data_IF_523828245877
#
_entry.id   IF_523828245877
#
_cell.length_a   1.000
_cell.length_b   1.000
_cell.length_c   1.000
_cell.angle_alpha   90.00
_cell.angle_beta   90.00
_cell.angle_gamma   90.00
#
_symmetry.space_group_name_H-M   'P 1'
#
loop_
_entity.id
_entity.type
_entity.pdbx_description
1 polymer ?
#
# COMPACT_ATOMS: atom_id res chain seq x y z
N UNK A 1 -63.45 16.86 2.54
CA UNK A 1 -62.08 17.37 3.37
C UNK A 1 -61.70 15.98 2.94
N UNK A 2 -60.43 16.43 2.17
CA UNK A 2 -59.23 15.20 1.91
C UNK A 2 -58.32 15.23 3.14
N UNK A 3 -57.89 14.14 3.62
CA UNK A 3 -57.12 14.42 4.41
C UNK A 3 -55.72 12.91 3.80
N UNK A 4 -55.10 14.86 3.89
CA UNK A 4 -53.44 13.66 3.28
C UNK A 4 -52.67 13.09 4.64
N UNK A 5 -52.30 12.24 3.78
CA UNK A 5 -51.83 11.23 4.27
C UNK A 5 -50.29 11.35 4.02
N UNK A 6 -49.12 12.00 4.63
CA UNK A 6 -48.03 12.39 4.97
C UNK A 6 -47.16 10.67 4.71
N UNK A 7 -46.86 10.15 4.15
CA UNK A 7 -45.77 9.15 4.17
C UNK A 7 -44.13 9.84 4.03
N UNK A 8 -43.97 9.40 5.47
CA UNK A 8 -42.34 9.88 5.17
C UNK A 8 -41.60 8.96 4.90
N UNK A 9 -40.83 8.94 3.16
CA UNK A 9 -40.14 8.30 3.02
C UNK A 9 -38.73 8.28 3.51
N UNK A 10 -37.78 7.69 4.16
CA UNK A 10 -36.67 8.03 4.77
C UNK A 10 -36.18 8.34 3.09
N UNK A 11 -35.51 9.64 2.88
CA UNK A 11 -34.47 9.39 1.94
C UNK A 11 -33.51 9.03 2.51
N UNK A 12 -32.71 7.74 2.08
CA UNK A 12 -31.38 7.09 2.01
C UNK A 12 -30.61 8.24 1.33
N UNK A 13 -29.60 9.03 2.14
CA UNK A 13 -28.54 10.05 1.53
C UNK A 13 -27.95 9.14 0.74
N UNK A 14 -27.59 9.08 -0.54
CA UNK A 14 -26.70 8.74 -1.44
C UNK A 14 -25.50 9.35 -1.57
N UNK A 15 -24.88 8.64 -0.78
CA UNK A 15 -23.18 8.92 -1.10
C UNK A 15 -23.07 8.68 -2.52
N UNK A 16 -22.65 10.13 -3.16
CA UNK A 16 -22.11 10.11 -4.04
C UNK A 16 -20.64 9.95 -3.90
N UNK A 17 -20.45 8.97 -4.70
CA UNK A 17 -19.15 8.50 -5.20
C UNK A 17 -18.82 9.51 -6.18
N UNK A 18 -17.66 11.11 -5.73
CA UNK A 18 -17.35 11.40 -7.08
C UNK A 18 -16.61 10.80 -8.38
N UNK A 19 -17.32 11.14 -9.02
CA UNK A 19 -16.74 10.21 -10.30
C UNK A 19 -15.01 11.47 -10.43
N UNK A 20 -14.44 10.27 -10.89
CA UNK A 20 -12.58 10.77 -10.55
C UNK A 20 -12.54 11.16 -12.20
N UNK A 21 -11.86 12.10 -12.10
CA UNK A 21 -11.56 12.83 -13.68
C UNK A 21 -10.44 12.05 -14.56
N UNK A 22 -10.19 10.94 -13.56
CA UNK A 22 -8.60 10.35 -13.78
C UNK A 22 -9.22 8.92 -14.85
N UNK A 23 -7.98 8.54 -15.42
CA UNK A 23 -7.74 7.82 -16.55
C UNK A 23 -8.12 6.85 -15.66
N UNK A 24 -8.29 5.08 -15.90
CA UNK A 24 -8.46 4.26 -15.38
C UNK A 24 -7.67 3.64 -15.14
N UNK A 25 -5.58 3.95 -15.42
CA UNK A 25 -4.97 3.63 -15.27
C UNK A 25 -4.39 4.68 -13.72
N UNK A 26 -4.69 6.08 -13.57
CA UNK A 26 -4.74 6.95 -12.68
C UNK A 26 -5.91 6.71 -11.47
N UNK A 27 -6.57 5.67 -11.84
CA UNK A 27 -7.46 5.07 -10.35
C UNK A 27 -6.84 3.91 -10.01
N UNK A 28 -5.92 3.12 -11.02
CA UNK A 28 -5.40 1.67 -10.66
C UNK A 28 -4.25 1.62 -9.99
N UNK A 29 -3.20 2.66 -10.36
CA UNK A 29 -1.98 2.83 -9.85
C UNK A 29 -1.83 4.25 -9.43
N UNK A 30 -2.44 5.36 -9.06
CA UNK A 30 -2.22 6.48 -8.36
C UNK A 30 -1.41 6.10 -6.72
N UNK A 31 -0.43 6.65 -6.69
CA UNK A 31 0.00 6.63 -5.49
C UNK A 31 0.81 5.06 -4.85
N UNK A 32 1.16 4.34 -6.35
CA UNK A 32 1.71 3.27 -6.08
C UNK A 32 3.13 3.00 -5.55
N UNK A 33 4.05 4.58 -5.38
CA UNK A 33 5.30 3.93 -5.30
C UNK A 33 5.37 5.20 -4.22
N UNK A 34 6.10 4.43 -2.78
CA UNK A 34 6.86 5.29 -1.87
C UNK A 34 7.87 5.63 -1.96
N UNK A 35 8.44 7.04 -1.80
CA UNK A 35 9.85 7.50 -1.87
C UNK A 35 10.91 6.97 -0.78
N UNK A 36 11.69 6.00 -0.84
CA UNK A 36 12.00 5.74 0.13
C UNK A 36 13.76 5.90 -0.14
N UNK A 37 14.56 7.17 -0.43
CA UNK A 37 15.18 7.53 -0.98
C UNK A 37 16.53 7.33 0.56
N UNK A 38 16.03 6.94 1.69
CA UNK A 38 17.49 6.66 2.47
C UNK A 38 17.33 5.13 2.72
N UNK A 39 17.14 4.76 1.69
CA UNK A 39 17.50 3.02 2.04
C UNK A 39 18.08 2.74 0.84
N UNK A 40 18.62 1.64 0.76
CA UNK A 40 19.05 1.05 -0.23
C UNK A 40 17.90 0.63 -1.42
N UNK A 41 18.52 1.12 -2.74
CA UNK A 41 20.00 1.27 -3.12
C UNK A 41 20.42 2.58 -3.02
N UNK A 42 19.56 3.34 -2.93
CA UNK A 42 20.03 5.03 -2.88
C UNK A 42 20.86 5.75 -1.77
N UNK A 43 20.62 4.92 -0.16
CA UNK A 43 21.09 5.28 0.98
C UNK A 43 21.37 7.30 0.83
N UNK A 44 20.75 7.81 0.34
CA UNK A 44 20.40 9.11 0.72
C UNK A 44 20.81 9.56 1.67
N UNK A 45 21.39 10.84 1.71
CA UNK A 45 21.06 11.61 3.68
C UNK A 45 19.92 12.05 3.38
N UNK A 46 19.52 12.21 5.08
CA UNK A 46 18.35 12.88 5.08
C UNK A 46 17.49 14.30 4.30
N UNK A 47 18.70 14.85 4.25
CA UNK A 47 18.01 16.17 3.31
C UNK A 47 18.44 16.28 1.90
N UNK A 48 18.90 15.68 1.51
CA UNK A 48 19.22 14.70 -0.05
C UNK A 48 18.27 14.45 -0.38
N UNK A 49 17.59 13.34 0.31
CA UNK A 49 16.33 12.50 0.20
C UNK A 49 15.15 13.55 0.06
N UNK A 50 15.23 15.05 1.24
CA UNK A 50 13.77 15.62 0.63
C UNK A 50 14.37 16.63 -0.35
N UNK A 51 15.00 17.15 -0.64
CA UNK A 51 15.35 17.77 -1.55
C UNK A 51 15.52 17.11 -2.86
N UNK A 52 15.45 16.07 -3.41
CA UNK A 52 15.15 15.19 -4.38
C UNK A 52 13.44 14.90 -4.38
N UNK A 53 12.82 14.58 -3.39
CA UNK A 53 11.19 14.59 -3.01
C UNK A 53 10.63 16.31 -3.43
N UNK A 54 11.49 17.08 -3.54
CA UNK A 54 10.95 18.25 -3.48
C UNK A 54 10.74 18.75 -4.94
N UNK A 55 11.42 17.66 -5.95
CA UNK A 55 11.05 17.96 -7.22
C UNK A 55 10.46 17.48 -8.07
N UNK A 56 9.66 16.68 -7.35
CA UNK A 56 9.08 15.71 -8.05
C UNK A 56 7.67 15.94 -9.12
N UNK A 57 7.35 17.25 -8.81
CA UNK A 57 6.04 18.06 -9.38
C UNK A 57 6.73 18.49 -10.69
N UNK A 58 8.27 18.63 -10.94
CA UNK A 58 8.72 19.21 -11.84
C UNK A 58 9.22 18.27 -12.60
N UNK A 59 10.44 16.83 -12.13
CA UNK A 59 10.87 16.01 -12.94
C UNK A 59 10.33 14.88 -13.17
N UNK A 60 9.08 14.34 -12.46
CA UNK A 60 8.75 12.97 -12.79
C UNK A 60 7.75 13.35 -13.95
N UNK A 61 7.54 12.33 -14.81
CA UNK A 61 6.42 12.60 -16.21
C UNK A 61 5.19 12.00 -15.37
N UNK A 62 4.98 11.73 -14.63
CA UNK A 62 3.62 11.09 -13.67
C UNK A 62 3.88 11.38 -12.40
N UNK A 63 4.03 12.40 -11.26
CA UNK A 63 4.42 12.56 -10.11
C UNK A 63 3.27 12.15 -9.15
N UNK A 64 1.85 11.71 -9.49
CA UNK A 64 0.66 11.48 -9.38
C UNK A 64 0.90 9.64 -9.02
N UNK A 65 2.09 8.96 -9.22
CA UNK A 65 2.39 7.87 -9.36
C UNK A 65 2.81 7.98 -7.50
N UNK A 66 4.10 8.52 -7.04
CA UNK A 66 3.74 8.75 -5.78
C UNK A 66 3.00 8.94 -4.69
N UNK A 67 3.27 7.57 -4.05
CA UNK A 67 2.22 7.81 -2.67
C UNK A 67 2.65 8.71 -1.41
N UNK A 68 4.15 8.15 -1.25
CA UNK A 68 4.83 9.16 -0.07
C UNK A 68 5.98 9.53 -1.12
N UNK A 69 5.96 11.47 -0.84
CA UNK A 69 7.31 12.19 -0.97
C UNK A 69 8.44 11.26 -0.32
N UNK A 70 7.99 10.80 1.15
CA UNK A 70 8.94 10.13 2.33
C UNK A 70 8.55 8.97 2.90
N UNK A 71 9.57 7.84 2.83
CA UNK A 71 9.31 6.72 4.07
C UNK A 71 10.67 7.39 4.48
N UNK A 72 10.60 7.30 6.01
CA UNK A 72 11.36 7.96 6.80
C UNK A 72 11.16 7.09 8.22
N UNK A 73 12.41 6.58 8.93
CA UNK A 73 12.65 6.02 10.12
C UNK A 73 12.03 7.19 11.30
N UNK A 74 10.61 6.23 12.33
CA UNK A 74 9.86 6.70 12.94
C UNK A 74 10.14 8.11 13.64
N UNK A 75 11.62 7.99 14.22
CA UNK A 75 12.65 8.89 14.91
C UNK A 75 13.26 10.03 13.87
N UNK A 76 12.85 10.25 13.05
CA UNK A 76 13.01 10.99 12.30
C UNK A 76 12.20 11.95 11.68
N UNK A 77 11.04 11.80 12.39
CA UNK A 77 9.79 12.45 12.13
C UNK A 77 9.88 13.99 13.10
N UNK A 78 10.58 13.74 13.94
CA UNK A 78 10.58 15.36 14.72
C UNK A 78 11.92 16.34 13.99
N UNK A 79 12.32 15.76 12.92
CA UNK A 79 13.75 16.44 12.49
C UNK A 79 12.80 17.12 11.05
N UNK A 80 11.77 16.86 10.85
CA UNK A 80 10.93 17.22 9.79
C UNK A 80 10.65 18.96 10.12
N UNK A 81 11.03 19.65 10.51
CA UNK A 81 10.40 20.79 10.38
C UNK A 81 10.00 21.66 9.40
N UNK A 82 8.71 22.32 9.39
CA UNK A 82 8.50 23.03 8.32
C UNK A 82 9.86 24.18 7.56
N UNK A 83 10.80 24.61 8.29
CA UNK A 83 12.07 25.44 7.47
C UNK A 83 12.90 24.38 6.94
N UNK A 84 13.23 22.99 7.23
CA UNK A 84 13.91 22.36 6.27
C UNK A 84 13.25 22.13 5.70
N UNK A 85 11.72 21.61 5.29
CA UNK A 85 10.98 21.55 4.24
C UNK A 85 10.69 22.05 3.02
N UNK A 86 10.57 23.86 3.71
CA UNK A 86 10.76 25.08 3.03
C UNK A 86 12.26 24.68 2.35
N UNK A 87 13.04 24.99 2.96
CA UNK A 87 14.95 25.07 2.71
C UNK A 87 15.04 23.64 2.01
N UNK A 88 14.24 22.57 1.64
CA UNK A 88 14.66 21.45 0.74
C UNK A 88 14.08 21.93 -0.29
N UNK A 89 12.99 22.94 -0.53
CA UNK A 89 12.19 23.10 -2.07
C UNK A 89 10.38 22.71 -2.08
N UNK A 90 10.32 21.90 -0.89
CA UNK A 90 8.72 21.79 -1.05
C UNK A 90 8.11 23.43 -0.75
N UNK A 91 6.49 23.40 -1.86
CA UNK A 91 6.12 24.55 -1.36
C UNK A 91 5.41 24.63 -0.18
N UNK A 92 4.66 23.67 0.21
CA UNK A 92 4.24 23.42 1.65
C UNK A 92 4.45 22.67 2.72
N UNK A 93 4.82 22.27 3.41
CA UNK A 93 5.09 21.11 4.68
C UNK A 93 3.75 20.34 4.63
N UNK A 94 2.24 20.67 5.08
CA UNK A 94 0.98 20.73 4.73
C UNK A 94 0.72 19.94 3.34
N UNK A 95 1.32 19.74 2.38
CA UNK A 95 1.02 18.51 1.23
C UNK A 95 2.70 17.28 1.19
N UNK A 96 3.23 17.72 1.70
CA UNK A 96 4.40 17.05 2.00
C UNK A 96 3.55 15.50 2.58
N UNK A 97 3.72 14.20 2.21
CA UNK A 97 3.10 12.82 2.48
C UNK A 97 4.37 11.78 3.05
N UNK A 98 4.35 10.86 4.38
CA UNK A 98 5.48 10.92 4.95
C UNK A 98 5.09 9.46 5.13
N UNK A 99 5.47 8.48 4.61
CA UNK A 99 5.43 7.09 5.36
C UNK A 99 6.62 6.80 6.72
N UNK A 100 6.15 6.55 7.80
CA UNK A 100 6.92 6.06 8.77
C UNK A 100 7.29 4.30 8.85
N UNK A 101 8.64 4.38 9.09
CA UNK A 101 9.05 3.37 9.64
C UNK A 101 9.72 2.62 10.89
N UNK A 102 9.12 1.89 11.52
CA UNK A 102 9.35 1.60 12.82
C UNK A 102 9.34 0.32 13.65
N UNK A 103 9.12 0.32 14.95
CA UNK A 103 8.57 -0.90 15.61
C UNK A 103 7.14 -0.22 15.84
N UNK A 104 6.67 -1.15 17.20
CA UNK A 104 5.49 -1.10 17.78
C UNK A 104 5.02 0.00 19.16
N UNK A 105 6.48 0.70 19.15
CA UNK A 105 6.42 1.62 20.01
C UNK A 105 5.86 2.57 19.33
N UNK A 106 4.55 3.18 20.08
CA UNK A 106 3.89 4.80 19.82
C UNK A 106 4.69 5.82 19.48
N UNK A 107 5.15 6.80 18.44
CA UNK A 107 5.69 7.67 18.59
C UNK A 107 5.00 9.03 19.25
N UNK A 108 5.22 9.79 19.64
CA UNK A 108 4.82 11.24 19.92
C UNK A 108 5.05 11.76 18.63
N UNK A 109 3.65 11.87 17.72
CA UNK A 109 3.49 11.60 16.80
C UNK A 109 2.58 13.97 16.21
N UNK A 110 3.34 14.56 16.30
CA UNK A 110 3.09 15.77 15.97
C UNK A 110 3.71 16.68 14.84
N UNK A 111 3.20 16.80 13.68
CA UNK A 111 3.64 17.43 12.20
C UNK A 111 2.24 18.22 11.74
N UNK A 112 3.43 18.74 11.17
CA UNK A 112 2.60 19.73 9.94
C UNK A 112 2.87 19.21 8.54
N UNK A 113 3.10 17.39 8.13
CA UNK A 113 2.85 17.13 7.68
C UNK A 113 1.55 16.11 7.39
N UNK A 114 1.42 15.35 6.20
CA UNK A 114 0.40 14.75 5.99
C UNK A 114 1.16 13.74 6.35
N UNK A 115 0.59 12.57 7.36
CA UNK A 115 1.46 10.86 7.68
C UNK A 115 0.21 10.32 7.19
N UNK A 116 0.72 9.38 6.03
CA UNK A 116 -0.29 8.64 5.18
C UNK A 116 -0.23 7.15 5.61
N UNK A 117 1.09 6.35 6.18
CA UNK A 117 1.46 5.45 7.01
C UNK A 117 2.01 5.32 7.73
N UNK A 118 2.00 4.00 8.73
CA UNK A 118 3.18 3.89 9.70
C UNK A 118 3.29 2.10 9.48
N UNK A 119 4.63 1.98 9.54
CA UNK A 119 4.66 0.61 8.66
C UNK A 119 6.08 -0.20 10.13
N UNK A 120 5.45 -0.77 10.50
CA UNK A 120 5.88 -1.90 12.02
C UNK A 120 6.69 -3.16 11.85
N UNK A 121 7.69 -3.27 11.44
CA UNK A 121 8.14 -4.74 11.74
C UNK A 121 7.86 -4.85 12.55
N UNK A 122 7.58 -6.55 12.90
CA UNK A 122 7.52 -7.32 14.35
C UNK A 122 7.63 -8.87 13.98
N UNK A 123 8.58 -9.07 15.09
CA UNK A 123 8.93 -10.92 15.12
C UNK A 123 8.13 -11.81 15.34
N UNK A 124 7.11 -11.20 16.18
CA UNK A 124 5.94 -12.17 16.97
C UNK A 124 4.62 -11.55 16.78
N UNK A 125 3.40 -11.61 16.22
CA UNK A 125 2.47 -11.37 16.47
C UNK A 125 1.66 -11.07 17.87
N UNK A 126 1.64 -9.73 18.03
CA UNK A 126 0.98 -9.83 19.56
C UNK A 126 0.07 -8.65 19.66
N UNK A 127 -1.14 -9.15 19.06
CA UNK A 127 -2.34 -8.65 18.60
C UNK A 127 -3.11 -7.18 19.75
N UNK A 128 -2.62 -6.96 21.05
CA UNK A 128 -2.69 -6.13 21.93
C UNK A 128 -1.68 -4.91 21.65
N UNK A 129 -0.79 -4.86 21.28
CA UNK A 129 0.46 -3.94 21.42
C UNK A 129 -0.20 -3.91 19.50
N UNK A 130 0.12 -4.32 18.33
CA UNK A 130 -0.59 -4.56 17.15
C UNK A 130 -1.96 -2.98 17.17
N UNK A 131 -2.97 -3.67 18.27
CA UNK A 131 -3.44 -2.47 18.32
C UNK A 131 -3.96 -1.71 18.64
N UNK A 132 -3.18 -1.15 19.84
CA UNK A 132 -2.78 -0.08 20.27
C UNK A 132 -1.02 1.15 19.79
N UNK A 133 -1.19 0.36 18.84
CA UNK A 133 -0.33 0.98 17.38
C UNK A 133 -1.26 1.81 16.75
N UNK A 134 -2.13 0.65 15.97
CA UNK A 134 -3.19 1.02 15.15
C UNK A 134 -4.36 2.37 15.85
N UNK A 135 -4.60 2.18 17.04
CA UNK A 135 -5.15 3.15 17.03
C UNK A 135 -4.75 4.69 16.95
N UNK A 136 -3.55 4.45 17.87
CA UNK A 136 -2.88 5.36 17.48
C UNK A 136 -2.29 6.04 16.07
N UNK A 137 -1.87 5.57 15.12
CA UNK A 137 -1.65 5.76 13.79
C UNK A 137 -3.34 6.23 13.38
N UNK A 138 -4.27 5.65 13.75
CA UNK A 138 -5.25 5.86 13.13
C UNK A 138 -6.23 7.21 13.82
N UNK A 139 -5.17 7.53 14.46
CA UNK A 139 -5.57 9.30 15.68
C UNK A 139 -5.22 9.97 14.52
N UNK A 140 -4.68 9.78 13.79
CA UNK A 140 -3.33 10.66 13.09
C UNK A 140 -4.04 10.83 11.32
N UNK A 141 -5.23 9.72 11.60
CA UNK A 141 -5.42 9.50 10.01
C UNK A 141 -4.54 8.82 8.79
N UNK A 142 -3.79 7.65 9.19
CA UNK A 142 -3.09 7.58 9.43
C UNK A 142 -3.25 5.24 9.13
N UNK A 143 -2.95 4.67 8.09
CA UNK A 143 -3.24 3.52 8.04
C UNK A 143 -1.67 3.00 8.83
N UNK A 144 -2.00 1.57 9.31
CA UNK A 144 -0.91 0.87 9.96
C UNK A 144 -0.69 -0.37 9.44
N UNK A 145 0.52 -0.87 9.44
CA UNK A 145 0.50 -1.60 8.48
C UNK A 145 1.79 -2.80 9.67
N UNK A 146 1.31 -3.89 9.61
CA UNK A 146 2.20 -5.04 10.38
C UNK A 146 3.36 -5.71 8.92
N UNK A 147 4.46 -6.04 9.33
CA UNK A 147 5.39 -6.30 8.62
C UNK A 147 6.30 -7.42 9.62
N UNK A 148 5.71 -8.39 9.35
CA UNK A 148 6.28 -9.88 9.57
C UNK A 148 7.30 -10.48 8.95
N UNK A 149 8.60 -10.30 9.86
CA UNK A 149 10.36 -10.98 9.28
C UNK A 149 10.12 -12.04 9.27
N UNK A 150 9.24 -12.58 8.26
CA UNK A 150 9.09 -14.07 7.94
C UNK A 150 9.84 -14.62 7.14
N UNK A 151 9.65 -16.06 6.80
CA UNK A 151 10.88 -16.61 5.68
C UNK A 151 9.40 -17.47 4.71
N UNK A 152 9.70 -17.60 3.54
CA UNK A 152 8.68 -18.04 2.76
C UNK A 152 7.73 -19.19 3.49
N UNK A 153 8.64 -20.31 4.05
CA UNK A 153 7.55 -21.06 4.61
C UNK A 153 6.72 -20.55 5.36
N UNK A 154 6.99 -19.77 6.53
CA UNK A 154 6.09 -19.14 7.63
C UNK A 154 5.51 -18.19 6.92
N UNK A 155 4.92 -17.73 5.85
CA UNK A 155 4.49 -16.80 4.62
C UNK A 155 3.28 -18.10 4.31
N UNK A 156 3.64 -18.91 3.94
CA UNK A 156 2.32 -19.83 3.67
C UNK A 156 1.99 -20.76 4.99
N UNK A 157 2.70 -21.06 6.00
CA UNK A 157 1.81 -21.25 7.14
C UNK A 157 0.69 -20.49 7.85
N UNK A 158 1.60 -19.32 8.01
CA UNK A 158 1.01 -18.26 9.37
C UNK A 158 -0.16 -17.22 8.80
N UNK A 159 0.37 -16.93 6.98
CA UNK A 159 -0.36 -15.53 6.54
C UNK A 159 -1.73 -15.67 6.96
N UNK A 160 -2.55 -17.26 6.63
CA UNK A 160 -4.46 -17.46 6.29
C UNK A 160 -4.49 -16.55 8.23
N UNK A 161 -3.94 -17.07 9.53
CA UNK A 161 -4.50 -16.72 10.55
C UNK A 161 -4.08 -15.27 10.62
N UNK A 162 -3.20 -15.04 10.65
CA UNK A 162 -2.43 -13.43 10.43
C UNK A 162 -3.68 -12.00 9.91
N UNK A 163 -3.88 -12.71 8.83
CA UNK A 163 -4.88 -12.11 7.64
C UNK A 163 -6.05 -11.78 8.50
N UNK A 164 -6.69 -13.35 9.07
CA UNK A 164 -7.73 -13.43 9.46
C UNK A 164 -7.86 -12.54 10.90
N UNK A 165 -6.79 -12.52 11.52
CA UNK A 165 -6.41 -11.56 13.37
C UNK A 165 -6.85 -10.34 13.00
N UNK A 166 -6.25 -9.62 11.64
CA UNK A 166 -6.27 -8.29 11.17
C UNK A 166 -7.46 -7.68 10.90
N UNK A 167 -8.11 -8.82 10.17
CA UNK A 167 -9.27 -8.21 9.60
C UNK A 167 -10.33 -8.54 10.98
N UNK A 168 -10.36 -8.86 12.22
CA UNK A 168 -10.86 -9.16 13.59
C UNK A 168 -10.64 -7.73 14.33
N UNK A 169 -9.09 -7.20 13.91
CA UNK A 169 -8.74 -6.11 14.45
C UNK A 169 -9.23 -4.48 14.05
N UNK A 170 -9.52 -4.96 12.42
CA UNK A 170 -9.86 -3.63 11.57
C UNK A 170 -11.49 -3.48 12.35
N UNK A 171 -12.49 -4.58 13.00
CA UNK A 171 -13.89 -3.88 13.36
C UNK A 171 -13.60 -3.52 14.93
N UNK A 172 -12.54 -3.64 15.33
CA UNK A 172 -12.72 -3.20 16.33
C UNK A 172 -11.84 -1.59 16.87
N UNK A 173 -11.12 -1.03 15.68
CA UNK A 173 -10.58 0.17 15.95
C UNK A 173 -11.46 1.36 14.45
N UNK A 174 -11.23 2.18 14.73
CA UNK A 174 -11.91 3.42 14.10
C UNK A 174 -10.95 4.24 13.09
N UNK A 175 -10.82 4.48 11.84
CA UNK A 175 -10.46 5.09 11.15
C UNK A 175 -9.71 4.54 9.66
N UNK A 176 -8.63 4.49 9.33
CA UNK A 176 -7.74 3.70 8.32
C UNK A 176 -7.79 2.22 8.55
N UNK A 177 -7.51 1.90 9.85
CA UNK A 177 -7.28 0.72 10.11
C UNK A 177 -5.88 0.32 9.78
N UNK A 178 -5.87 -1.62 10.09
CA UNK A 178 -4.68 -2.27 10.02
C UNK A 178 -4.39 -3.16 8.51
N UNK A 179 -3.58 -3.26 7.54
CA UNK A 179 -2.58 -3.77 6.97
C UNK A 179 -1.58 -4.43 6.89
N UNK A 180 -1.30 -5.68 6.07
CA UNK A 180 -0.54 -6.48 6.01
C UNK A 180 0.97 -5.76 5.04
N UNK A 181 2.13 -5.94 5.59
CA UNK A 181 2.69 -5.61 4.52
C UNK A 181 3.74 -6.66 4.30
N UNK A 182 4.46 -6.93 2.73
CA UNK A 182 5.21 -7.74 3.03
C UNK A 182 6.66 -6.84 2.12
N UNK A 183 7.68 -7.62 2.52
CA UNK A 183 9.09 -7.15 1.44
C UNK A 183 9.45 -8.19 0.14
N UNK A 184 9.31 -7.64 -0.48
CA UNK A 184 10.50 -8.01 -2.00
C UNK A 184 11.70 -8.59 -2.33
N UNK A 185 12.61 -7.71 -1.61
CA UNK A 185 13.85 -7.88 -1.77
C UNK A 185 14.73 -7.83 -0.21
N UNK A 186 16.03 -9.04 -0.13
CA UNK A 186 16.90 -8.71 0.79
C UNK A 186 16.44 -10.19 1.45
N UNK A 187 16.60 -10.89 2.70
CA UNK A 187 17.00 -11.89 3.65
C UNK A 187 15.57 -12.10 3.92
N UNK A 188 14.96 -11.52 4.49
CA UNK A 188 12.92 -12.28 4.21
C UNK A 188 12.05 -11.73 2.72
N UNK A 189 13.13 -11.64 1.60
CA UNK A 189 12.51 -11.52 0.39
C UNK A 189 11.29 -12.46 0.43
N UNK A 190 9.59 -11.93 -0.34
CA UNK A 190 8.74 -13.18 -0.44
C UNK A 190 9.14 -13.23 -2.15
N UNK A 191 8.97 -14.82 -2.04
CA UNK A 191 9.03 -15.31 -3.59
C UNK A 191 7.43 -15.05 -3.84
N UNK A 192 6.73 -15.33 -5.24
CA UNK A 192 5.57 -15.67 -6.12
C UNK A 192 4.96 -16.28 -5.53
N UNK A 193 5.37 -18.05 -4.81
CA UNK A 193 4.13 -18.89 -4.41
C UNK A 193 3.54 -18.39 -3.13
N UNK A 194 4.60 -18.22 -2.51
CA UNK A 194 4.80 -17.02 -0.97
C UNK A 194 3.50 -16.16 -1.15
N UNK A 195 4.09 -15.12 -1.57
CA UNK A 195 2.89 -13.84 -2.43
C UNK A 195 1.91 -14.42 -2.75
N UNK A 196 1.85 -15.32 -3.64
CA UNK A 196 0.10 -15.93 -3.92
C UNK A 196 -0.81 -16.28 -3.11
N UNK A 197 -0.39 -16.84 -1.77
CA UNK A 197 -0.78 -17.17 -0.91
C UNK A 197 -0.96 -16.12 -0.07
N UNK A 198 -0.13 -15.22 0.16
CA UNK A 198 -0.62 -14.09 0.73
C UNK A 198 -1.94 -13.00 0.15
N UNK A 199 -1.71 -13.30 -0.94
CA UNK A 199 -2.77 -12.20 -2.28
C UNK A 199 -4.20 -12.96 -1.43
N UNK A 200 -4.37 -14.15 -1.56
CA UNK A 200 -5.63 -15.11 -0.85
C UNK A 200 -5.93 -14.63 0.46
N UNK A 201 -4.97 -14.87 0.97
CA UNK A 201 -5.24 -14.25 2.46
C UNK A 201 -5.71 -12.73 2.99
N UNK A 202 -5.27 -11.95 2.18
CA UNK A 202 -5.28 -10.49 2.22
C UNK A 202 -6.81 -10.26 1.92
N UNK A 203 -6.89 -10.91 0.61
CA UNK A 203 -8.79 -10.66 0.40
C UNK A 203 -9.21 -11.10 0.59
N UNK A 204 -9.41 -12.20 1.21
CA UNK A 204 -10.17 -12.81 1.87
C UNK A 204 -10.63 -12.41 3.33
N UNK A 205 -9.24 -11.75 4.05
CA UNK A 205 -9.87 -10.96 4.72
C UNK A 205 -10.25 -9.59 4.63
N UNK A 206 -10.13 -9.36 3.77
CA UNK A 206 -10.86 -7.94 3.01
C UNK A 206 -9.59 -6.96 3.69
N UNK A 207 -8.70 -7.25 4.11
CA UNK A 207 -7.31 -6.22 5.05
C UNK A 207 -6.50 -5.32 3.39
N UNK A 208 -6.37 -3.92 3.77
CA UNK A 208 -5.52 -3.57 3.21
C UNK A 208 -3.96 -4.42 3.22
N UNK A 209 -3.18 -3.95 1.92
CA UNK A 209 -1.71 -4.32 1.55
C UNK A 209 -0.97 -3.91 0.69
N UNK A 210 0.26 -3.63 1.40
CA UNK A 210 1.49 -2.99 0.72
C UNK A 210 2.88 -4.03 0.89
N UNK A 211 3.38 -4.18 -0.36
CA UNK A 211 4.51 -4.08 -1.06
C UNK A 211 6.27 -3.42 -1.30
N UNK A 212 7.27 -3.83 -0.39
CA UNK A 212 7.73 -3.01 -0.74
C UNK A 212 9.14 -3.65 -1.04
N UNK A 213 10.21 -2.76 -1.50
CA UNK A 213 11.83 -3.10 -1.22
C UNK A 213 11.68 -4.32 -2.48
N UNK A 214 12.28 -3.81 -4.02
CA UNK A 214 12.47 -4.92 -4.82
C UNK A 214 11.34 -5.15 -5.91
N UNK A 215 10.37 -4.24 -5.77
CA UNK A 215 9.39 -4.59 -7.30
C UNK A 215 9.33 -3.20 -7.63
N UNK A 216 10.63 -2.38 -8.48
CA UNK A 216 11.09 -1.43 -9.10
C UNK A 216 10.77 -1.49 -10.55
N UNK A 217 10.81 -3.14 -11.20
CA UNK A 217 10.33 -3.37 -12.71
C UNK A 217 8.76 -3.29 -12.63
N UNK A 218 8.21 -2.98 -13.73
CA UNK A 218 6.66 -3.53 -14.40
C UNK A 218 6.82 -5.30 -14.44
N UNK A 219 7.99 -5.61 -15.12
CA UNK A 219 7.28 -7.03 -15.86
C UNK A 219 8.44 -7.97 -15.19
N UNK A 220 8.38 -8.57 -15.39
CA UNK A 220 9.69 -9.83 -15.16
C UNK A 220 11.16 -10.15 -16.10
N UNK A 221 12.26 -9.07 -15.91
CA UNK A 221 13.37 -8.57 -16.49
C UNK A 221 14.71 -9.82 -15.70
N UNK A 222 14.61 -10.99 -15.38
CA UNK A 222 15.48 -12.13 -14.36
C UNK A 222 16.81 -11.82 -14.89
N UNK A 223 17.06 -11.97 -15.87
CA UNK A 223 17.80 -11.83 -16.67
C UNK A 223 18.89 -10.36 -16.54
N UNK A 224 18.36 -9.57 -16.29
CA UNK A 224 18.98 -8.24 -16.15
C UNK A 224 19.09 -7.60 -15.02
N UNK A 225 17.49 -7.96 -13.94
CA UNK A 225 17.66 -7.19 -12.60
C UNK A 225 17.61 -8.02 -11.56
N UNK A 226 17.24 -9.93 -12.38
CA UNK A 226 17.39 -10.37 -11.11
C UNK A 226 16.02 -10.41 -10.33
N UNK A 227 14.81 -10.05 -10.53
CA UNK A 227 13.53 -9.95 -10.08
C UNK A 227 12.53 -11.17 -10.91
N UNK A 228 11.84 -11.05 -9.49
CA UNK A 228 11.21 -12.47 -9.37
C UNK A 228 9.64 -12.13 -9.68
N UNK A 229 9.35 -10.74 -9.72
CA UNK A 229 8.05 -10.35 -9.23
C UNK A 229 7.92 -8.84 -10.18
N UNK A 230 6.97 -8.49 -10.76
CA UNK A 230 6.76 -7.57 -11.50
C UNK A 230 5.66 -6.97 -10.94
N UNK A 231 5.84 -5.15 -10.48
CA UNK A 231 4.88 -4.52 -9.96
C UNK A 231 3.44 -5.08 -10.30
N UNK A 232 3.70 -4.87 -12.37
CA UNK A 232 2.36 -4.78 -12.81
C UNK A 232 1.54 -6.10 -12.43
N UNK A 233 2.48 -6.99 -12.24
CA UNK A 233 1.72 -8.35 -11.99
C UNK A 233 1.12 -8.40 -10.63
N UNK A 234 1.92 -7.26 -9.63
CA UNK A 234 1.37 -7.43 -8.20
C UNK A 234 -0.19 -7.13 -8.33
N UNK A 235 -0.34 -5.83 -8.94
CA UNK A 235 -1.47 -4.96 -8.92
C UNK A 235 -2.60 -5.57 -9.69
N UNK A 236 -2.08 -6.88 -10.89
CA UNK A 236 -3.13 -6.94 -11.62
C UNK A 236 -3.99 -8.53 -10.84
N UNK A 237 -2.76 -9.14 -10.10
CA UNK A 237 -3.19 -10.32 -9.08
C UNK A 237 -3.88 -9.87 -7.88
N UNK A 238 -3.65 -9.36 -7.13
CA UNK A 238 -4.57 -8.98 -5.95
C UNK A 238 -6.08 -8.33 -6.65
N UNK A 239 -5.67 -7.07 -7.48
CA UNK A 239 -7.07 -7.38 -8.32
C UNK A 239 -8.04 -8.08 -8.69
N UNK A 240 -7.66 -8.97 -10.16
CA UNK A 240 -8.14 -9.93 -10.62
C UNK A 240 -8.68 -11.03 -9.47
N UNK A 241 -8.03 -10.99 -8.57
CA UNK A 241 -8.41 -12.31 -7.33
C UNK A 241 -9.75 -11.87 -6.40
N UNK A 242 -9.33 -10.58 -6.24
CA UNK A 242 -10.69 -9.80 -5.12
C UNK A 242 -11.59 -9.76 -6.48
N UNK A 243 -11.87 -9.77 -7.09
CA UNK A 243 -13.10 -9.51 -8.27
C UNK A 243 -13.70 -10.66 -8.96
N UNK A 244 -12.91 -11.68 -9.20
CA UNK A 244 -13.02 -12.89 -9.68
C UNK A 244 -13.34 -14.34 -8.46
N UNK A 245 -12.67 -14.20 -7.70
CA UNK A 245 -12.41 -15.03 -6.74
C UNK A 245 -11.19 -16.13 -7.15
N UNK A 246 -10.52 -16.37 -6.05
CA UNK A 246 -9.92 -17.87 -6.26
C UNK A 246 -10.35 -19.18 -7.03
N UNK A 247 -11.18 -19.28 -6.90
CA UNK A 247 -12.04 -20.27 -8.21
C UNK A 247 -12.08 -20.40 -9.65
N UNK A 248 -11.82 -18.83 -9.48
CA UNK A 248 -11.59 -18.09 -11.41
C UNK A 248 -10.09 -18.02 -11.53
N UNK A 249 -9.40 -17.78 -10.48
CA UNK A 249 -8.05 -17.25 -10.11
C UNK A 249 -7.06 -17.35 -9.08
N UNK A 250 -7.10 -19.06 -9.57
CA UNK A 250 -6.22 -19.95 -8.71
C UNK A 250 -4.78 -19.14 -7.94
N UNK A 251 -3.87 -19.74 -6.88
CA UNK A 251 -2.24 -19.41 -6.91
C UNK A 251 -1.71 -19.80 -8.08
N UNK A 252 -1.93 -21.06 -9.21
CA UNK A 252 -1.05 -20.95 -9.53
C UNK A 252 -1.42 -20.07 -11.01
N UNK A 253 -2.42 -19.54 -11.59
CA UNK A 253 -2.49 -18.30 -12.02
C UNK A 253 -2.20 -17.23 -11.38
N UNK A 254 -2.68 -16.86 -10.08
CA UNK A 254 -1.27 -15.27 -9.38
C UNK A 254 -0.23 -15.97 -9.83
N UNK A 255 0.54 -16.96 -9.54
CA UNK A 255 2.02 -17.03 -10.32
C UNK A 255 2.57 -16.69 -11.20
N UNK A 256 1.55 -17.47 -12.04
CA UNK A 256 2.18 -16.92 -13.11
C UNK A 256 1.58 -15.54 -13.75
N UNK A 257 0.77 -14.34 -12.98
CA UNK A 257 0.35 -13.28 -13.27
C UNK A 257 1.76 -12.29 -12.71
N UNK A 258 2.30 -13.11 -11.52
CA UNK A 258 3.21 -12.34 -10.36
C UNK A 258 4.48 -12.30 -11.52
N UNK A 259 4.90 -13.47 -12.64
CA UNK A 259 5.70 -13.59 -12.89
C UNK A 259 6.00 -12.95 -14.62
N UNK A 260 4.86 -12.24 -15.08
CA UNK A 260 4.73 -11.39 -16.67
C UNK A 260 6.04 -11.06 -16.92
N UNK A 261 5.96 -11.34 -17.81
CA UNK A 261 7.43 -11.00 -18.47
C UNK A 261 7.19 -9.87 -19.77
N UNK A 262 5.83 -10.30 -20.62
CA UNK A 262 5.51 -9.73 -21.75
C UNK A 262 4.54 -8.60 -21.34
N UNK A 263 4.84 -6.90 -21.67
CA UNK A 263 3.99 -6.15 -21.31
C UNK A 263 2.63 -6.48 -22.37
N UNK A 264 2.60 -7.21 -23.34
CA UNK A 264 1.02 -7.41 -23.42
C UNK A 264 -0.20 -8.91 -23.19
N UNK A 265 1.08 -8.98 -22.42
CA UNK A 265 0.00 -10.00 -21.35
C UNK A 265 -1.23 -8.82 -20.48
N UNK A 266 -0.78 -7.43 -20.44
CA UNK A 266 -1.28 -6.42 -19.64
C UNK A 266 -1.99 -5.54 -20.61
N UNK A 267 -3.30 -5.05 -20.19
CA UNK A 267 -4.23 -4.04 -21.28
C UNK A 267 -4.75 -2.84 -20.03
N UNK A 268 -4.75 -1.55 -19.62
CA UNK A 268 -5.57 -0.78 -19.11
C UNK A 268 -5.96 0.16 -19.52
N UNK A 269 -6.74 -0.05 -20.78
CA UNK A 269 -7.51 1.38 -21.83
C UNK A 269 -8.81 1.38 -20.93
N UNK A 270 -9.48 0.50 -20.81
CA UNK A 270 -10.79 0.07 -20.48
C UNK A 270 -10.78 -0.47 -18.74
N UNK A 271 -10.35 -0.63 -18.69
CA UNK A 271 -10.18 -1.68 -17.02
C UNK A 271 -8.64 -2.71 -16.71
N UNK A 272 -8.77 -3.41 -16.00
CA UNK A 272 -7.20 -4.19 -15.65
C UNK A 272 -7.89 -5.29 -16.59
N UNK A 273 -6.97 -5.72 -17.31
CA UNK A 273 -6.87 -7.15 -18.19
C UNK A 273 -5.34 -8.13 -17.70
N UNK A 274 -5.60 -9.03 -17.63
CA UNK A 274 -4.61 -9.84 -17.78
C UNK A 274 -4.74 -10.75 -18.63
N UNK A 275 -4.11 -11.03 -19.50
CA UNK A 275 -4.38 -12.10 -20.80
C UNK A 275 -6.00 -12.41 -20.76
N UNK A 276 -6.56 -13.11 -20.79
CA UNK A 276 -7.83 -13.14 -21.49
C UNK A 276 -9.09 -12.58 -19.77
N UNK A 277 -8.04 -12.60 -18.90
CA UNK A 277 -8.98 -12.24 -18.15
C UNK A 277 -9.13 -10.86 -17.48
N UNK A 278 -10.80 -9.84 -17.30
CA UNK A 278 -10.72 -8.92 -17.51
C UNK A 278 -11.44 -8.46 -16.22
N UNK A 279 -11.62 -6.77 -15.89
CA UNK A 279 -11.88 -6.46 -14.87
C UNK A 279 -12.51 -5.22 -15.36
N UNK A 280 -13.31 -4.20 -15.21
CA UNK A 280 -13.86 -2.85 -15.19
C UNK A 280 -13.12 -1.65 -13.86
#
# INVERSE_FOLDING_TARGET
MVGESESSAAEGSAVTVRESDGSVLELLVGGLFDYAGMFPPASLDFEEMLRTAAGFEETLARPWLVGAEAVIPADRLAAMTPDLLLSSGFASPLHVRVALLGGLDVPEMLSETVLVSWEAKVEAFDGAKVRAAAESANRQGMRFYVEPQWTPRQWHDGVSGLAAALGDLNKQVSGPGVGLKVRGSGPTAIDAPALATVIAAVNRAGIPFKATAGLHHPLIEADVYGNSIGFLGLVAALRLQRAIGPDNFDDTEVVACLQSAEAADFDFSEGLAWRSLYIS
#
